data_IF_767348612641
#
_entry.id   IF_767348612641
#
_cell.length_a   1.000
_cell.length_b   1.000
_cell.length_c   1.000
_cell.angle_alpha   90.00
_cell.angle_beta   90.00
_cell.angle_gamma   90.00
#
_symmetry.space_group_name_H-M   'P 1'
#
loop_
_entity.id
_entity.type
_entity.pdbx_description
1 polymer ?
#
# COMPACT_ATOMS: atom_id res chain seq x y z
N UNK A 1 19.53 -14.24 1.39
CA UNK A 1 18.14 -13.25 1.38
C UNK A 1 18.00 -12.27 2.62
N UNK A 2 18.58 -11.17 2.15
CA UNK A 2 18.56 -9.79 3.35
C UNK A 2 17.70 -8.76 3.22
N UNK A 3 17.23 -8.83 4.59
CA UNK A 3 16.36 -7.37 4.88
C UNK A 3 16.60 -6.27 5.74
N UNK A 4 16.75 -5.09 5.81
CA UNK A 4 17.02 -4.01 6.17
C UNK A 4 15.33 -3.38 7.13
N UNK A 5 15.60 -3.31 8.27
CA UNK A 5 14.85 -2.42 9.45
C UNK A 5 15.22 -1.62 9.71
N UNK A 6 14.65 -0.59 9.65
CA UNK A 6 14.80 0.78 10.20
C UNK A 6 14.26 0.94 12.05
N UNK A 7 15.29 1.00 12.74
CA UNK A 7 14.99 1.24 14.42
C UNK A 7 15.54 2.87 14.86
N UNK A 8 14.23 3.52 14.80
CA UNK A 8 14.00 5.09 14.90
C UNK A 8 13.92 5.00 16.93
N UNK A 9 12.54 5.31 17.19
CA UNK A 9 12.19 5.75 18.84
C UNK A 9 11.53 4.53 18.75
N UNK A 10 10.27 4.48 18.03
CA UNK A 10 9.75 2.60 18.56
C UNK A 10 10.77 0.99 18.54
N UNK A 11 10.65 1.18 20.03
CA UNK A 11 11.70 -0.36 19.66
C UNK A 11 11.22 -1.54 19.95
N UNK A 12 10.08 -1.30 19.38
CA UNK A 12 9.23 -2.89 19.26
C UNK A 12 9.64 -3.13 18.10
N UNK A 13 10.46 -2.33 17.05
CA UNK A 13 10.86 -3.00 15.57
C UNK A 13 11.90 -4.23 16.00
N UNK A 14 12.73 -4.06 17.56
CA UNK A 14 14.02 -4.91 17.62
C UNK A 14 13.61 -6.60 18.34
N UNK A 15 12.10 -6.46 18.86
CA UNK A 15 11.59 -7.22 19.30
C UNK A 15 10.88 -7.89 18.05
N UNK A 16 10.48 -7.56 17.22
CA UNK A 16 9.92 -7.91 15.94
C UNK A 16 10.86 -8.39 15.16
N UNK A 17 12.23 -7.73 15.22
CA UNK A 17 13.58 -8.92 14.52
C UNK A 17 13.92 -9.91 15.33
N UNK A 18 13.96 -10.20 16.38
CA UNK A 18 14.08 -11.37 17.54
C UNK A 18 12.86 -12.47 17.59
N UNK A 19 11.87 -12.05 16.71
CA UNK A 19 10.78 -12.99 16.31
C UNK A 19 10.81 -13.85 15.12
N UNK A 20 11.13 -13.15 14.36
CA UNK A 20 11.64 -13.73 12.60
C UNK A 20 12.89 -14.71 12.63
N UNK A 21 12.90 -15.88 11.92
CA UNK A 21 13.47 -17.06 11.71
C UNK A 21 14.72 -16.49 10.02
N UNK A 22 14.87 -15.47 9.95
CA UNK A 22 15.77 -15.35 8.89
C UNK A 22 16.62 -13.60 9.23
N UNK A 23 17.77 -13.47 8.43
CA UNK A 23 18.64 -12.26 8.64
C UNK A 23 17.66 -11.11 8.46
N UNK A 24 17.88 -10.24 9.62
CA UNK A 24 17.50 -8.94 9.44
C UNK A 24 18.36 -7.80 9.79
N UNK A 25 18.95 -7.24 8.56
CA UNK A 25 19.81 -5.87 9.16
C UNK A 25 19.04 -4.92 10.24
N UNK A 26 19.72 -4.55 10.90
CA UNK A 26 18.96 -3.18 11.78
C UNK A 26 19.89 -1.99 11.13
N UNK A 27 18.49 -1.05 10.77
CA UNK A 27 19.71 0.02 10.05
C UNK A 27 18.83 1.55 11.30
N UNK A 28 19.85 2.58 11.64
CA UNK A 28 19.27 3.55 12.69
C UNK A 28 19.35 5.09 11.86
N UNK A 29 19.57 4.82 10.61
CA UNK A 29 19.12 6.41 10.21
C UNK A 29 18.79 6.10 8.48
N UNK A 30 18.10 7.19 8.09
CA UNK A 30 16.73 7.28 6.86
C UNK A 30 18.16 7.09 5.70
N UNK A 31 19.25 7.41 5.88
CA UNK A 31 20.18 7.36 4.64
C UNK A 31 20.41 6.18 4.74
N UNK A 32 21.23 5.51 5.35
CA UNK A 32 21.46 3.64 5.22
C UNK A 32 20.87 3.18 4.81
N UNK A 33 19.33 3.42 5.31
CA UNK A 33 17.95 2.16 4.80
C UNK A 33 18.15 2.47 3.42
N UNK A 34 17.91 3.78 2.73
CA UNK A 34 18.31 3.72 1.25
C UNK A 34 19.14 3.64 0.61
N UNK A 35 20.39 3.33 0.79
CA UNK A 35 21.55 3.53 0.58
C UNK A 35 21.72 1.45 0.56
N UNK A 36 21.22 1.11 1.32
CA UNK A 36 21.14 -0.51 1.13
C UNK A 36 20.25 -1.43 0.39
N UNK A 37 18.97 -0.28 0.42
CA UNK A 37 18.50 -0.76 -0.84
C UNK A 37 18.53 -0.29 -2.10
N UNK A 38 19.36 0.89 -2.20
CA UNK A 38 19.92 0.97 -3.48
C UNK A 38 21.09 0.26 -4.19
N UNK A 39 22.05 0.34 -3.41
CA UNK A 39 23.17 -0.52 -3.85
C UNK A 39 22.81 -2.35 -3.86
N UNK A 40 21.68 -2.93 -3.79
CA UNK A 40 21.37 -3.94 -3.65
C UNK A 40 22.36 -4.48 -1.76
N UNK A 41 22.57 -3.99 -1.20
CA UNK A 41 23.33 -5.01 -0.39
C UNK A 41 21.99 -5.38 0.83
N UNK A 42 20.28 -4.63 0.29
CA UNK A 42 19.34 -5.37 1.01
C UNK A 42 18.14 -5.59 -0.28
N UNK A 43 17.96 -6.86 -0.21
CA UNK A 43 16.58 -7.44 -1.30
C UNK A 43 15.58 -6.85 -0.93
N UNK A 44 15.11 -5.98 0.33
CA UNK A 44 14.49 -5.71 0.61
C UNK A 44 14.31 -4.54 1.85
N UNK A 45 13.55 -3.87 2.33
CA UNK A 45 13.44 -2.85 3.12
C UNK A 45 12.29 -2.45 4.23
N UNK A 46 12.10 -2.27 5.12
CA UNK A 46 10.96 -1.97 5.83
C UNK A 46 11.18 -0.70 6.32
N UNK A 47 10.80 0.07 6.74
CA UNK A 47 11.12 1.43 7.25
C UNK A 47 10.82 1.38 8.75
N UNK A 48 10.36 0.62 9.62
CA UNK A 48 10.34 0.73 10.70
C UNK A 48 9.60 1.54 10.96
N UNK A 49 10.45 2.43 12.29
CA UNK A 49 10.04 3.53 12.96
C UNK A 49 11.13 5.05 12.66
N UNK A 50 11.51 4.65 11.65
CA UNK A 50 12.53 5.59 10.85
C UNK A 50 11.48 6.59 10.04
N UNK A 51 11.93 7.90 10.11
CA UNK A 51 11.01 9.44 9.25
C UNK A 51 10.75 8.60 7.98
N UNK A 52 9.01 8.81 7.62
CA UNK A 52 8.39 8.29 6.62
C UNK A 52 8.87 9.60 5.93
N UNK A 53 9.04 10.87 5.90
CA UNK A 53 8.75 11.96 5.34
C UNK A 53 10.08 11.75 4.59
N UNK A 54 11.40 11.55 5.78
CA UNK A 54 12.75 12.10 4.72
C UNK A 54 13.20 10.41 4.01
N UNK A 55 12.53 9.13 3.94
CA UNK A 55 12.60 8.27 3.11
C UNK A 55 12.39 8.58 1.87
N UNK A 56 10.25 9.11 2.17
CA UNK A 56 10.25 8.81 0.94
C UNK A 56 10.65 10.34 0.09
N UNK A 57 11.48 11.09 0.79
CA UNK A 57 11.81 12.22 -0.05
C UNK A 57 13.01 11.91 -1.13
N UNK A 58 13.51 10.79 -0.51
CA UNK A 58 14.73 10.55 -0.85
C UNK A 58 14.32 9.32 -2.08
N UNK A 59 13.29 8.72 -2.00
CA UNK A 59 12.55 7.63 -2.85
C UNK A 59 12.78 8.41 -4.44
N UNK A 60 11.65 9.20 -3.60
CA UNK A 60 11.20 10.58 -4.60
C UNK A 60 12.55 11.43 -5.94
N UNK A 61 13.86 11.03 -5.27
CA UNK A 61 14.86 11.75 -5.97
C UNK A 61 15.05 10.93 -7.40
N UNK A 62 14.90 9.35 -7.08
CA UNK A 62 15.01 8.42 -8.17
C UNK A 62 13.90 7.71 -8.70
N UNK A 63 12.86 7.81 -8.27
CA UNK A 63 11.13 7.39 -8.95
C UNK A 63 10.72 8.71 -9.29
N UNK A 64 10.64 9.94 -8.74
CA UNK A 64 9.71 10.97 -8.70
C UNK A 64 8.42 10.67 -8.47
N UNK A 65 7.40 11.12 -9.48
CA UNK A 65 5.68 10.92 -8.71
C UNK A 65 5.45 9.54 -9.05
N UNK A 66 6.32 8.42 -9.53
CA UNK A 66 5.61 7.28 -10.29
C UNK A 66 5.52 6.09 -8.91
N UNK A 67 5.62 6.56 -7.66
CA UNK A 67 5.97 5.98 -7.09
C UNK A 67 4.44 6.27 -5.71
N UNK A 68 3.66 5.20 -5.36
CA UNK A 68 2.49 4.92 -4.10
C UNK A 68 2.42 4.18 -3.49
N UNK A 69 1.75 4.01 -2.42
CA UNK A 69 1.77 2.87 -1.27
C UNK A 69 0.38 2.63 -1.62
N UNK A 70 0.64 1.01 -1.47
CA UNK A 70 -0.53 0.16 -1.07
C UNK A 70 -0.17 -0.64 0.15
N UNK A 71 -1.16 -0.14 1.17
CA UNK A 71 -1.29 -0.77 2.29
C UNK A 71 -1.96 -2.86 2.08
N UNK A 72 -1.24 -3.89 2.28
CA UNK A 72 -1.90 -5.06 2.61
C UNK A 72 -2.06 -5.43 3.88
N UNK A 73 -3.51 -5.93 3.85
CA UNK A 73 -4.31 -6.02 4.63
C UNK A 73 -5.33 -7.04 5.02
N UNK A 74 -5.03 -7.61 5.87
CA UNK A 74 -6.13 -8.93 6.23
C UNK A 74 -7.07 -8.98 6.81
N UNK A 75 -8.43 -9.38 6.67
CA UNK A 75 -9.99 -8.71 7.46
C UNK A 75 -10.65 -9.92 7.25
N UNK A 76 -10.79 -10.89 8.39
CA UNK A 76 -12.10 -11.66 8.26
C UNK A 76 -11.47 -12.90 7.26
N UNK A 77 -9.78 -13.30 7.08
CA UNK A 77 -9.59 -14.18 6.24
C UNK A 77 -9.30 -13.96 4.36
N UNK A 78 -9.86 -12.60 4.19
CA UNK A 78 -9.58 -12.05 2.74
C UNK A 78 -8.51 -11.36 3.02
N UNK A 79 -7.58 -11.25 1.81
CA UNK A 79 -6.47 -10.15 1.72
C UNK A 79 -6.72 -9.42 0.50
N UNK A 80 -6.24 -8.01 0.48
CA UNK A 80 -6.61 -7.19 -0.38
C UNK A 80 -5.70 -5.84 -0.16
N UNK A 81 -5.18 -5.77 -1.33
CA UNK A 81 -4.54 -3.84 -1.22
C UNK A 81 -5.06 -2.89 -1.24
N UNK A 82 -5.08 -1.58 -0.54
CA UNK A 82 -5.51 -0.50 -0.25
C UNK A 82 -4.97 0.56 -0.78
N UNK A 83 -5.16 1.00 -1.66
CA UNK A 83 -4.34 2.50 -2.43
C UNK A 83 -5.12 3.97 -2.90
N UNK A 84 -4.77 4.93 -2.78
CA UNK A 84 -3.65 5.38 -2.54
C UNK A 84 -3.77 5.23 -1.03
N UNK A 85 -2.68 5.09 0.04
CA UNK A 85 -2.56 5.88 1.42
C UNK A 85 -1.68 7.05 2.03
N UNK A 86 -0.66 7.53 1.10
CA UNK A 86 -0.53 8.65 1.31
C UNK A 86 -1.27 9.55 1.32
N UNK A 87 -1.57 10.34 1.79
CA UNK A 87 -2.16 11.83 2.22
C UNK A 87 -2.02 12.64 1.26
N UNK A 88 -0.77 12.68 0.52
CA UNK A 88 -0.33 13.30 -1.41
C UNK A 88 -0.65 12.25 -2.37
N UNK A 89 -1.68 11.14 -2.37
CA UNK A 89 -1.15 10.95 -3.48
C UNK A 89 -2.94 10.21 -3.86
N UNK A 90 -2.82 10.15 -5.03
CA UNK A 90 -4.28 9.80 -5.76
C UNK A 90 -5.34 11.04 -6.06
N UNK A 91 -4.56 12.51 -6.30
CA UNK A 91 -5.57 13.69 -6.49
C UNK A 91 -6.44 13.92 -7.84
N UNK A 92 -6.21 13.14 -8.62
CA UNK A 92 -6.65 13.06 -9.69
C UNK A 92 -6.71 11.37 -10.27
N UNK A 93 -7.57 11.58 -11.51
CA UNK A 93 -7.93 10.11 -12.06
C UNK A 93 -6.43 9.61 -12.73
N UNK A 94 -5.71 10.21 -13.26
CA UNK A 94 -4.07 9.90 -14.25
C UNK A 94 -3.45 9.26 -12.75
N UNK A 95 -3.29 10.16 -11.58
CA UNK A 95 -2.73 9.60 -10.33
C UNK A 95 -3.18 7.95 -10.26
N UNK A 96 -4.02 8.03 -10.22
CA UNK A 96 -4.94 7.03 -9.72
C UNK A 96 -5.06 5.58 -10.51
N UNK A 97 -5.02 6.14 -12.04
CA UNK A 97 -4.72 5.23 -12.94
C UNK A 97 -3.54 4.01 -12.67
N UNK A 98 -2.42 5.53 -12.43
CA UNK A 98 -0.86 4.53 -12.64
C UNK A 98 -0.75 3.58 -11.00
N UNK A 99 -1.75 4.42 -10.23
CA UNK A 99 -1.63 3.23 -8.82
C UNK A 99 -2.25 2.03 -9.31
N UNK A 100 -3.32 2.01 -10.29
CA UNK A 100 -4.35 0.94 -10.43
C UNK A 100 -3.22 0.13 -10.93
N UNK A 101 -2.63 0.46 -12.38
CA UNK A 101 -1.45 -0.62 -12.94
C UNK A 101 -0.66 -0.41 -12.29
N UNK A 102 0.10 -0.02 -11.68
CA UNK A 102 1.47 -0.27 -10.81
C UNK A 102 0.80 -1.77 -9.95
N UNK A 103 -0.26 -1.77 -9.29
CA UNK A 103 -0.60 -2.41 -7.92
C UNK A 103 -1.05 -3.57 -9.39
N UNK A 104 -1.50 -3.70 -9.96
CA UNK A 104 -2.22 -4.48 -11.02
C UNK A 104 -0.93 -5.86 -11.57
N UNK A 105 -0.02 -4.88 -12.15
CA UNK A 105 1.48 -5.44 -12.07
C UNK A 105 1.87 -6.17 -10.75
N UNK A 106 1.98 -5.49 -9.87
CA UNK A 106 2.47 -5.95 -8.79
C UNK A 106 1.41 -7.33 -8.06
N UNK A 107 0.09 -7.35 -8.40
CA UNK A 107 -0.23 -8.34 -8.10
C UNK A 107 -0.31 -9.72 -8.91
N UNK A 108 0.05 -9.45 -10.37
CA UNK A 108 0.60 -10.44 -11.61
C UNK A 108 1.63 -10.74 -11.05
N UNK A 109 2.70 -10.29 -10.44
CA UNK A 109 4.18 -10.43 -10.33
C UNK A 109 3.98 -11.84 -9.33
N UNK A 110 3.00 -11.69 -8.02
CA UNK A 110 3.22 -12.78 -7.28
C UNK A 110 1.86 -13.68 -7.88
N UNK A 111 1.63 -13.81 -9.17
CA UNK A 111 0.48 -15.05 -9.57
C UNK A 111 -1.11 -14.58 -9.46
N UNK A 112 -1.17 -13.32 -9.27
CA UNK A 112 -2.44 -12.68 -8.34
C UNK A 112 -3.27 -11.99 -9.53
N UNK A 113 -4.32 -12.35 -9.90
CA UNK A 113 -5.25 -12.01 -10.88
C UNK A 113 -5.79 -10.64 -10.10
N UNK A 114 -5.61 -9.35 -10.67
CA UNK A 114 -6.23 -8.35 -10.01
C UNK A 114 -7.87 -8.08 -10.42
N UNK A 115 -8.62 -7.65 -9.41
CA UNK A 115 -9.89 -7.47 -9.33
C UNK A 115 -9.90 -6.71 -8.57
N UNK A 116 -10.26 -5.25 -8.94
CA UNK A 116 -9.92 -4.02 -8.18
C UNK A 116 -11.23 -3.43 -8.28
N UNK A 117 -11.55 -2.78 -6.73
CA UNK A 117 -12.47 -1.69 -6.30
C UNK A 117 -12.24 -0.80 -6.87
N UNK A 118 -13.10 -0.24 -7.09
CA UNK A 118 -12.85 1.61 -7.43
C UNK A 118 -14.19 2.21 -6.06
N UNK A 119 -13.63 3.23 -5.42
CA UNK A 119 -14.32 3.48 -4.18
C UNK A 119 -14.02 5.13 -4.87
N UNK A 120 -15.43 5.97 -4.26
CA UNK A 120 -15.83 7.25 -4.19
C UNK A 120 -16.66 7.84 -3.34
N UNK A 121 -16.91 9.13 -3.08
CA UNK A 121 -16.98 9.71 -2.17
C UNK A 121 -18.84 10.07 -2.12
N UNK A 122 -19.92 8.83 -2.57
CA UNK A 122 -20.86 8.57 -2.53
C UNK A 122 -21.39 7.68 -3.25
N UNK A 123 -22.70 7.16 -3.23
CA UNK A 123 -23.58 6.31 -4.20
C UNK A 123 -24.15 7.04 -4.96
N UNK A 124 -25.02 6.37 -6.09
CA UNK A 124 -25.36 6.75 -7.23
C UNK A 124 -26.55 8.11 -7.06
N UNK A 125 -27.12 7.67 -6.02
CA UNK A 125 -28.11 8.58 -5.53
C UNK A 125 -27.96 9.89 -4.86
N UNK A 126 -26.90 10.41 -4.47
CA UNK A 126 -26.02 11.31 -3.73
C UNK A 126 -25.98 12.11 -4.87
N UNK A 127 -25.67 11.70 -5.94
CA UNK A 127 -25.08 12.78 -6.93
C UNK A 127 -26.25 14.08 -6.85
N UNK A 128 -25.73 15.41 -7.18
CA UNK A 128 -26.63 16.80 -6.75
C UNK A 128 -26.38 17.24 -5.64
N UNK A 129 -25.86 16.10 -4.78
CA UNK A 129 -26.11 17.08 -3.12
C UNK A 129 -24.81 18.19 -2.68
N UNK A 130 -23.54 17.44 -3.91
CA UNK A 130 -22.58 18.75 -3.44
C UNK A 130 -21.54 18.70 -4.85
N UNK A 131 -20.90 19.09 -5.01
CA UNK A 131 -20.00 19.01 -6.42
C UNK A 131 -18.82 18.43 -6.06
N UNK A 132 -18.20 18.42 -4.35
CA UNK A 132 -17.14 17.22 -4.31
C UNK A 132 -17.82 15.94 -4.54
N UNK A 133 -18.69 15.86 -3.83
CA UNK A 133 -19.72 13.87 -4.41
C UNK A 133 -19.93 13.68 -5.80
N UNK A 134 -20.19 14.98 -6.59
CA UNK A 134 -20.23 14.54 -8.18
C UNK A 134 -18.97 14.19 -8.69
N UNK A 135 -17.76 15.46 -8.39
CA UNK A 135 -16.43 14.67 -9.35
C UNK A 135 -16.11 13.55 -8.56
N UNK A 136 -15.94 13.00 -7.26
CA UNK A 136 -15.38 11.36 -6.98
C UNK A 136 -16.58 11.05 -7.77
N UNK A 137 -17.98 10.68 -7.82
CA UNK A 137 -18.63 9.92 -8.61
C UNK A 137 -18.21 9.86 -10.21
N UNK A 138 -17.83 10.81 -10.34
CA UNK A 138 -17.85 11.10 -11.94
C UNK A 138 -16.09 10.53 -12.37
N UNK A 139 -15.18 10.40 -10.97
CA UNK A 139 -13.80 10.15 -11.45
C UNK A 139 -13.71 8.71 -11.52
N UNK A 140 -14.53 8.23 -10.39
CA UNK A 140 -14.71 6.97 -9.92
C UNK A 140 -15.50 6.06 -11.48
N UNK A 141 -16.62 6.73 -11.95
CA UNK A 141 -16.72 5.71 -13.65
C UNK A 141 -15.73 6.07 -14.47
N UNK A 142 -14.89 7.38 -14.70
CA UNK A 142 -14.33 7.57 -15.51
C UNK A 142 -13.00 6.55 -15.21
N UNK A 143 -12.41 6.41 -14.18
CA UNK A 143 -11.11 5.59 -14.02
C UNK A 143 -11.53 4.07 -14.32
N UNK A 144 -12.98 3.89 -13.98
CA UNK A 144 -13.40 2.15 -13.75
C UNK A 144 -13.46 1.71 -15.43
N UNK A 145 -13.80 3.19 -16.11
CA UNK A 145 -14.37 2.96 -17.50
C UNK A 145 -12.73 3.04 -18.20
N UNK A 146 -11.83 3.42 -17.56
CA UNK A 146 -10.64 3.35 -18.37
C UNK A 146 -9.83 1.62 -17.92
N UNK A 147 -9.92 1.49 -17.08
CA UNK A 147 -9.56 -0.13 -16.56
C UNK A 147 -10.37 -0.96 -17.13
N UNK A 148 -11.67 -1.18 -17.65
CA UNK A 148 -11.69 -1.95 -18.64
C UNK A 148 -11.67 -2.15 -19.60
N UNK A 149 -11.54 -0.90 -20.67
CA UNK A 149 -11.10 -0.86 -22.28
C UNK A 149 -9.56 -1.18 -21.85
N UNK A 150 -9.06 -1.43 -20.73
CA UNK A 150 -6.96 -1.67 -21.12
C UNK A 150 -7.47 -3.10 -20.13
N UNK A 151 -8.70 -3.79 -20.31
CA UNK A 151 -8.64 -5.25 -20.24
C UNK A 151 -8.14 -5.85 -18.12
N UNK A 152 -8.39 -4.71 -17.43
CA UNK A 152 -8.14 -4.76 -16.17
C UNK A 152 -9.85 -5.23 -15.33
N UNK A 153 -9.47 -6.35 -14.81
CA UNK A 153 -11.29 -6.52 -14.13
C UNK A 153 -11.01 -5.22 -12.70
N UNK A 154 -12.32 -4.44 -13.38
CA UNK A 154 -12.58 -3.47 -12.42
C UNK A 154 -14.12 -3.01 -12.12
N UNK A 155 -14.78 -2.45 -10.86
CA UNK A 155 -16.18 -2.28 -10.65
C UNK A 155 -15.52 -1.39 -9.95
N UNK A 156 -16.92 -0.24 -10.11
CA UNK A 156 -17.14 0.96 -9.18
C UNK A 156 -17.85 0.64 -8.30
N UNK A 157 -17.43 0.66 -6.84
CA UNK A 157 -18.34 0.02 -5.66
C UNK A 157 -18.58 1.62 -5.07
N UNK A 158 -18.50 2.74 -5.72
CA UNK A 158 -19.33 4.16 -5.06
C UNK A 158 -18.33 4.32 -3.60
N UNK A 159 -18.83 4.70 -2.23
CA UNK A 159 -18.82 4.56 -1.23
C UNK A 159 -18.60 3.15 -0.02
N UNK A 160 -19.06 2.28 -0.89
CA UNK A 160 -19.97 1.00 -0.66
C UNK A 160 -18.54 0.00 -0.54
N UNK A 161 -17.45 -0.03 0.35
CA UNK A 161 -16.35 -0.74 0.58
C UNK A 161 -16.69 -1.94 1.29
N UNK A 162 -17.53 -2.09 1.78
CA UNK A 162 -18.23 -3.89 2.01
C UNK A 162 -18.39 -4.43 1.08
N UNK A 163 -19.16 -3.69 0.10
CA UNK A 163 -19.51 -4.91 -0.88
C UNK A 163 -18.57 -5.25 -1.64
N UNK A 164 -17.54 -4.23 -2.33
CA UNK A 164 -16.01 -4.28 -3.08
C UNK A 164 -15.63 -5.36 -1.87
N UNK A 165 -15.44 -5.56 -0.85
CA UNK A 165 -14.77 -6.91 -0.04
C UNK A 165 -15.54 -7.80 -0.33
N UNK A 166 -16.92 -8.49 -0.15
CA UNK A 166 -17.54 -9.34 -0.35
C UNK A 166 -17.51 -9.68 -1.90
N UNK A 167 -17.44 -9.06 -2.78
CA UNK A 167 -17.28 -9.56 -3.85
C UNK A 167 -16.19 -10.11 -4.79
N UNK A 168 -15.19 -9.99 -3.46
CA UNK A 168 -13.67 -9.86 -3.31
C UNK A 168 -12.49 -9.39 -4.25
N UNK A 169 -12.74 -8.58 -4.29
CA UNK A 169 -12.11 -7.25 -4.64
C UNK A 169 -10.29 -7.47 -4.09
N UNK A 170 -9.50 -7.87 -4.61
CA UNK A 170 -8.11 -7.62 -4.04
C UNK A 170 -7.24 -6.57 -4.39
N UNK A 171 -7.92 -5.77 -4.89
CA UNK A 171 -7.50 -4.40 -4.81
C UNK A 171 -8.20 -3.10 -4.93
N UNK A 172 -8.33 -2.70 -3.64
CA UNK A 172 -9.13 -1.31 -3.33
C UNK A 172 -8.61 0.08 -3.63
N UNK A 173 -9.15 0.74 -4.95
CA UNK A 173 -8.59 1.99 -5.23
C UNK A 173 -9.81 2.94 -4.13
N UNK A 174 -8.87 3.89 -3.39
CA UNK A 174 -9.79 4.87 -2.47
C UNK A 174 -9.84 6.21 -3.27
N UNK A 175 -10.95 6.78 -2.74
CA UNK A 175 -11.11 8.47 -3.58
C UNK A 175 -10.14 9.20 -3.84
N UNK A 176 -9.14 9.23 -2.80
CA UNK A 176 -7.90 10.01 -2.34
C UNK A 176 -7.31 9.22 -1.58
N UNK A 177 -5.67 10.04 -1.31
CA UNK A 177 -5.01 9.23 0.05
C UNK A 177 -5.12 9.78 1.16
N UNK A 178 -6.31 10.88 1.31
CA UNK A 178 -6.26 11.15 2.83
C UNK A 178 -8.12 10.47 3.25
N UNK A 179 -8.90 9.70 2.20
CA UNK A 179 -9.64 8.89 2.33
C UNK A 179 -9.20 7.41 2.55
N UNK A 180 -7.93 6.77 2.00
CA UNK A 180 -7.85 5.87 1.76
C UNK A 180 -6.28 5.68 3.15
N UNK A 181 -5.59 6.42 3.85
CA UNK A 181 -5.32 6.49 5.29
C UNK A 181 -6.22 6.07 6.04
N UNK A 182 -7.44 7.15 6.45
CA UNK A 182 -8.30 6.94 7.23
C UNK A 182 -8.96 5.62 6.98
N UNK A 183 -9.32 5.13 5.98
CA UNK A 183 -9.97 3.57 6.10
C UNK A 183 -8.55 2.60 6.57
N UNK A 184 -7.68 2.87 5.81
CA UNK A 184 -6.35 1.82 6.68
C UNK A 184 -6.45 2.06 8.39
N UNK A 185 -6.66 2.73 8.80
CA UNK A 185 -6.61 3.00 10.26
C UNK A 185 -7.72 2.90 11.10
N UNK A 186 -9.02 2.75 9.97
CA UNK A 186 -10.34 2.29 10.93
C UNK A 186 -10.43 0.97 10.43
N UNK A 187 -9.89 0.42 9.57
CA UNK A 187 -9.83 -1.43 9.09
C UNK A 187 -8.61 -1.91 10.27
N UNK A 188 -7.59 -0.90 10.47
CA UNK A 188 -6.44 -1.70 11.07
C UNK A 188 -5.99 -1.73 12.52
N UNK A 189 -6.63 -0.10 12.95
CA UNK A 189 -6.12 0.31 14.33
C UNK A 189 -7.31 -0.25 15.38
N UNK A 190 -8.50 -0.27 14.38
CA UNK A 190 -9.91 -0.12 15.28
C UNK A 190 -10.99 -1.47 14.96
N UNK A 191 -10.92 -1.69 14.38
CA UNK A 191 -11.53 -2.55 13.33
C UNK A 191 -11.42 -4.22 13.30
N UNK A 192 -9.58 -4.63 13.92
CA UNK A 192 -9.50 -6.04 14.15
C UNK A 192 -8.42 -6.41 12.85
N UNK A 193 -8.82 -5.94 11.55
CA UNK A 193 -7.88 -5.85 10.56
C UNK A 193 -6.49 -6.12 11.20
N UNK A 194 -5.44 -7.03 10.00
CA UNK A 194 -3.70 -7.19 10.39
C UNK A 194 -3.26 -6.28 9.00
N UNK A 195 -2.54 -5.46 9.41
CA UNK A 195 -1.89 -4.54 8.25
C UNK A 195 -0.22 -5.12 8.12
N UNK A 196 -0.04 -5.48 7.19
CA UNK A 196 1.33 -6.06 6.76
C UNK A 196 2.47 -5.12 6.34
N UNK A 197 1.82 -3.57 6.63
CA UNK A 197 2.98 -2.89 6.12
C UNK A 197 2.48 -1.75 4.34
N UNK A 198 2.53 -0.90 4.26
CA UNK A 198 2.75 -0.18 2.63
C UNK A 198 3.58 -1.12 1.67
N UNK A 199 3.10 -1.58 0.80
CA UNK A 199 4.35 -1.73 -0.26
C UNK A 199 4.19 -0.30 -1.12
N UNK A 200 5.57 -0.22 -1.36
CA UNK A 200 5.20 1.27 -2.42
C UNK A 200 5.75 0.80 -3.99
N UNK A 201 4.87 0.73 -4.34
CA UNK A 201 4.82 0.60 -6.19
C UNK A 201 5.38 1.32 -7.19
N UNK A 202 5.71 0.69 -8.06
CA UNK A 202 6.12 1.82 -9.38
C UNK A 202 8.06 2.17 -8.77
N UNK A 203 8.40 1.47 -7.50
CA UNK A 203 9.41 1.18 -7.53
C UNK A 203 10.36 -0.73 -8.13
N UNK A 204 11.77 -0.28 -8.66
CA UNK A 204 12.03 -1.95 -8.96
C UNK A 204 12.66 -2.42 -7.52
N UNK A 205 12.85 -2.10 -6.30
CA UNK A 205 13.29 -2.25 -5.02
C UNK A 205 12.13 -2.34 -3.96
N UNK A 206 12.08 -3.62 -3.14
CA UNK A 206 11.23 -3.78 -2.29
C UNK A 206 11.33 -3.03 -1.36
N UNK A 207 10.16 -1.79 -0.97
CA UNK A 207 10.27 -1.26 0.37
C UNK A 207 8.74 -1.09 0.90
N UNK A 208 8.72 -1.35 2.50
CA UNK A 208 7.12 -1.87 3.16
C UNK A 208 7.94 -0.37 4.04
N UNK A 209 6.42 0.76 3.69
CA UNK A 209 6.05 1.80 4.44
C UNK A 209 5.62 0.66 6.13
N UNK A 210 5.76 1.27 7.37
CA UNK A 210 5.12 0.92 7.80
C UNK A 210 4.60 2.34 9.24
N UNK A 211 3.55 1.67 9.72
CA UNK A 211 3.01 2.57 10.82
C UNK A 211 4.39 3.31 12.01
N UNK A 212 4.58 4.08 12.28
CA UNK A 212 5.42 4.24 13.91
C UNK A 212 4.63 3.48 15.03
N UNK A 213 3.75 3.44 15.03
CA UNK A 213 2.43 3.10 16.18
C UNK A 213 2.42 1.82 15.74
N UNK A 214 2.75 0.99 15.02
CA UNK A 214 2.79 -0.67 15.17
C UNK A 214 3.62 -1.54 16.45
N UNK A 215 3.02 -2.30 16.78
CA UNK A 215 3.33 -2.90 18.16
C UNK A 215 4.31 -3.74 16.72
N UNK A 216 4.92 -4.68 18.16
CA UNK A 216 5.57 -5.95 17.81
C UNK A 216 5.63 -6.94 16.55
N UNK A 217 3.83 -7.35 16.91
CA UNK A 217 3.31 -8.20 15.91
C UNK A 217 3.08 -7.57 14.20
N UNK A 218 2.68 -5.88 14.50
CA UNK A 218 2.46 -5.15 12.86
C UNK A 218 4.28 -5.28 12.53
N UNK A 219 4.84 -5.18 13.30
CA UNK A 219 6.71 -5.20 12.56
C UNK A 219 6.84 -6.24 12.18
N UNK A 220 6.68 -7.55 12.38
CA UNK A 220 7.13 -8.56 12.19
C UNK A 220 6.28 -9.21 11.33
N UNK A 221 4.96 -8.76 11.32
CA UNK A 221 4.04 -8.83 9.56
C UNK A 221 4.76 -8.42 8.88
N UNK A 222 5.10 -7.18 8.68
CA UNK A 222 5.68 -6.45 8.08
C UNK A 222 7.22 -7.03 7.36
N UNK A 223 7.54 -7.24 8.24
CA UNK A 223 8.93 -7.90 7.84
C UNK A 223 8.67 -9.42 7.40
N UNK A 224 7.95 -10.36 7.55
CA UNK A 224 6.89 -11.77 6.91
C UNK A 224 6.62 -11.14 5.42
N UNK A 225 6.18 -10.16 5.04
CA UNK A 225 5.75 -9.54 4.16
C UNK A 225 7.16 -9.41 2.90
N UNK A 226 7.62 -8.23 3.52
CA UNK A 226 9.14 -8.06 2.61
C UNK A 226 9.56 -9.32 2.40
N UNK A 227 9.85 -10.14 3.63
CA UNK A 227 10.73 -11.52 3.24
C UNK A 227 9.79 -12.38 2.12
N UNK A 228 8.80 -12.70 2.26
CA UNK A 228 7.66 -12.98 0.98
C UNK A 228 7.79 -12.84 -0.53
N UNK A 229 7.67 -11.08 -0.09
CA UNK A 229 8.15 -10.69 -1.93
C UNK A 229 9.23 -10.88 -2.45
N UNK A 230 10.19 -11.05 -1.69
CA UNK A 230 12.11 -11.58 -2.31
C UNK A 230 11.60 -13.00 -2.25
N UNK A 231 10.93 -13.56 -1.79
CA UNK A 231 11.17 -14.99 -2.39
C UNK A 231 10.06 -15.39 -3.53
N UNK A 232 8.87 -14.07 -3.84
CA UNK A 232 8.42 -14.67 -4.85
C UNK A 232 8.79 -13.70 -6.04
N UNK A 233 10.18 -13.00 -5.99
CA UNK A 233 10.65 -12.38 -7.56
C UNK A 233 11.80 -13.39 -7.79
N UNK A 234 12.52 -14.17 -7.59
CA UNK A 234 13.28 -15.38 -7.11
C UNK A 234 12.87 -16.03 -8.89
N UNK A 235 11.45 -16.72 -8.01
CA UNK A 235 10.84 -17.38 -9.08
C UNK A 235 10.31 -17.10 -10.66
#
# INVERSE_FOLDING_TARGET
MRIAAGVGQNKDVIEAIEKVDFEVFKVESEEELVEYLFNGFADAAIRGSLSASKIMAKLREKYSDKMSRASFIELDGQKFLLAPVGIDEGDDVDQKLLIAEAGSRFLLSLGIKPKIGVLSGGRPQDKGRSKKIDKSIDEGNLLTSILIDRFIDAKHYFILIEDAITDGANFIIAPDGISGNLIFRSIVLLGGGKGHGAVTLGMDEIYIDTSRSNDVEGYKRALEFAHYLVKSSER
#
